data_IF_546204274297
#
_entry.id   IF_546204274297
#
_cell.length_a   1.000
_cell.length_b   1.000
_cell.length_c   1.000
_cell.angle_alpha   90.00
_cell.angle_beta   90.00
_cell.angle_gamma   90.00
#
_symmetry.space_group_name_H-M   'P 1'
#
loop_
_entity.id
_entity.type
_entity.pdbx_description
1 polymer ?
#
# COMPACT_ATOMS: atom_id res chain seq x y z
N UNK A 1 -22.04 14.03 27.54
CA UNK A 1 -21.99 12.72 25.56
C UNK A 1 -23.48 12.93 25.19
N UNK A 2 -23.63 13.49 24.23
CA UNK A 2 -24.68 13.68 23.32
C UNK A 2 -25.61 12.00 22.57
N UNK A 3 -25.31 11.05 23.12
CA UNK A 3 -25.29 9.92 22.99
C UNK A 3 -27.04 9.91 22.33
N UNK A 4 -27.59 10.08 23.15
CA UNK A 4 -29.65 9.68 22.65
C UNK A 4 -29.77 10.85 21.57
N UNK A 5 -29.40 11.63 21.97
CA UNK A 5 -29.87 13.14 20.68
C UNK A 5 -29.19 12.47 19.21
N UNK A 6 -27.69 12.25 19.08
CA UNK A 6 -27.19 12.13 18.04
C UNK A 6 -27.56 10.29 17.64
N UNK A 7 -27.89 9.43 18.23
CA UNK A 7 -28.42 8.24 17.78
C UNK A 7 -29.86 8.53 17.03
N UNK A 8 -30.65 8.89 17.62
CA UNK A 8 -32.08 9.67 17.19
C UNK A 8 -32.77 10.20 15.72
N UNK A 9 -31.08 10.58 15.23
CA UNK A 9 -30.86 11.40 14.46
C UNK A 9 -30.56 10.29 13.19
N UNK A 10 -29.48 9.48 13.68
CA UNK A 10 -29.50 8.31 12.53
C UNK A 10 -30.86 7.43 11.67
N UNK A 11 -30.73 8.13 10.68
CA UNK A 11 -31.80 8.11 9.55
C UNK A 11 -32.18 6.42 9.50
N UNK A 12 -31.09 5.51 9.47
CA UNK A 12 -30.83 4.28 9.24
C UNK A 12 -31.41 3.49 10.13
N UNK A 13 -31.26 3.67 11.21
CA UNK A 13 -31.38 2.57 12.71
C UNK A 13 -33.22 2.51 13.22
N UNK A 14 -33.76 1.34 13.06
CA UNK A 14 -34.92 1.45 13.70
C UNK A 14 -34.51 1.72 15.11
N UNK A 15 -35.76 2.24 15.91
CA UNK A 15 -35.89 2.92 17.32
C UNK A 15 -35.65 1.75 18.43
N UNK A 16 -35.74 0.09 17.85
CA UNK A 16 -36.03 -0.88 18.69
C UNK A 16 -34.65 -1.40 18.49
N UNK A 17 -33.68 -1.54 17.60
CA UNK A 17 -32.49 -1.61 18.14
C UNK A 17 -31.34 -0.83 19.10
N UNK A 18 -32.21 0.53 18.91
CA UNK A 18 -31.74 1.21 20.22
C UNK A 18 -31.38 1.23 21.47
N UNK A 19 -32.38 0.70 22.15
CA UNK A 19 -32.93 0.32 23.08
C UNK A 19 -32.28 -1.20 23.56
N UNK A 20 -31.56 -1.93 22.29
CA UNK A 20 -31.06 -3.03 23.17
C UNK A 20 -29.50 -2.53 22.87
N UNK A 21 -29.18 -1.76 22.20
CA UNK A 21 -27.74 -1.43 21.88
C UNK A 21 -27.63 -0.84 23.23
N UNK A 22 -28.22 0.05 23.86
CA UNK A 22 -27.86 1.20 25.07
C UNK A 22 -28.29 -0.14 26.36
N UNK A 23 -29.21 -1.43 26.46
CA UNK A 23 -29.15 -2.14 26.95
C UNK A 23 -28.10 -3.35 27.59
N UNK A 24 -27.30 -3.16 26.14
CA UNK A 24 -26.16 -4.25 26.09
C UNK A 24 -25.23 -3.38 26.24
N UNK A 25 -24.99 -2.08 26.24
CA UNK A 25 -24.06 -1.72 26.75
C UNK A 25 -23.86 -1.00 28.12
N UNK A 26 -24.77 -0.66 28.84
CA UNK A 26 -25.27 -0.78 30.10
C UNK A 26 -24.58 -1.91 31.02
N UNK A 27 -25.40 -3.35 30.49
CA UNK A 27 -24.93 -4.66 31.08
C UNK A 27 -23.58 -4.93 30.93
N UNK A 28 -22.61 -4.11 30.06
CA UNK A 28 -21.08 -4.38 30.18
C UNK A 28 -20.42 -3.68 31.29
N UNK A 29 -21.03 -2.33 31.39
CA UNK A 29 -20.30 -1.68 31.99
C UNK A 29 -20.94 -2.37 33.73
N UNK A 30 -22.38 -2.32 33.97
CA UNK A 30 -22.59 -2.85 35.61
C UNK A 30 -21.59 -3.48 36.74
N UNK A 31 -21.07 -3.98 36.02
CA UNK A 31 -20.40 -5.25 36.93
C UNK A 31 -18.13 -4.54 37.00
N UNK A 32 -18.31 -3.53 36.40
CA UNK A 32 -16.97 -2.82 36.32
C UNK A 32 -17.02 -1.57 37.03
N UNK A 33 -16.19 -1.54 37.81
CA UNK A 33 -15.49 -0.81 38.63
C UNK A 33 -15.07 0.80 37.57
N UNK A 34 -15.67 2.01 38.43
CA UNK A 34 -15.55 2.91 37.21
C UNK A 34 -13.84 3.48 37.59
N UNK A 35 -13.26 3.95 35.81
CA UNK A 35 -12.25 4.12 36.03
C UNK A 35 -11.71 5.41 37.03
N UNK A 36 -9.67 5.66 37.77
CA UNK A 36 -9.83 6.09 37.99
C UNK A 36 -9.37 7.59 37.22
N UNK A 37 -8.95 7.42 36.33
CA UNK A 37 -8.21 8.24 35.47
C UNK A 37 -9.02 8.60 33.87
N UNK A 38 -10.28 7.96 34.11
CA UNK A 38 -10.90 8.00 33.00
C UNK A 38 -12.61 8.61 33.05
N UNK A 39 -13.02 9.56 32.35
CA UNK A 39 -14.77 9.98 32.88
C UNK A 39 -15.22 8.44 32.61
N UNK A 40 -14.95 7.17 32.13
CA UNK A 40 -15.99 5.69 32.03
C UNK A 40 -17.13 6.44 31.12
N UNK A 41 -17.11 6.83 30.37
CA UNK A 41 -18.37 7.73 29.92
C UNK A 41 -18.71 6.87 28.52
N UNK A 42 -19.63 6.38 28.22
CA UNK A 42 -20.32 5.64 26.81
C UNK A 42 -20.52 6.82 25.81
N UNK A 43 -19.80 7.45 24.86
CA UNK A 43 -19.84 8.81 23.85
C UNK A 43 -20.75 7.60 23.02
N UNK A 44 -21.16 8.67 21.58
CA UNK A 44 -21.87 8.15 20.76
C UNK A 44 -21.09 7.50 19.59
N UNK A 45 -19.53 7.93 19.52
CA UNK A 45 -18.59 6.92 18.95
C UNK A 45 -18.64 5.25 19.03
N UNK A 46 -19.24 5.29 20.09
CA UNK A 46 -19.15 3.51 20.82
C UNK A 46 -20.56 3.07 19.76
N UNK A 47 -21.37 3.66 19.32
CA UNK A 47 -22.40 2.56 17.93
C UNK A 47 -21.55 2.53 17.31
N UNK A 48 -20.62 3.37 16.22
CA UNK A 48 -19.82 3.14 15.25
C UNK A 48 -19.31 1.48 15.04
N UNK A 49 -19.03 0.55 16.44
CA UNK A 49 -18.73 0.00 16.15
C UNK A 49 -20.01 -0.94 15.80
N UNK A 50 -21.41 -1.16 16.62
CA UNK A 50 -22.68 -1.67 16.68
C UNK A 50 -23.22 -1.73 14.79
N UNK A 51 -22.88 -0.31 14.74
CA UNK A 51 -23.44 0.01 13.21
C UNK A 51 -22.50 -1.28 11.87
N UNK A 52 -21.27 -1.20 12.32
CA UNK A 52 -19.98 -1.57 11.55
C UNK A 52 -20.13 -3.21 11.50
N UNK A 53 -20.40 -3.75 12.56
CA UNK A 53 -20.58 -5.20 13.09
C UNK A 53 -21.88 -5.98 12.77
N UNK A 54 -22.89 -5.39 12.13
CA UNK A 54 -24.13 -5.65 12.30
C UNK A 54 -24.56 -6.30 10.63
N UNK A 55 -24.70 -7.00 10.28
CA UNK A 55 -24.91 -7.76 8.82
C UNK A 55 -26.22 -6.73 8.06
N UNK A 56 -27.24 -6.69 8.71
CA UNK A 56 -28.44 -5.49 7.83
C UNK A 56 -27.79 -4.28 7.82
N UNK A 57 -27.14 -3.86 8.31
CA UNK A 57 -26.53 -2.20 8.40
C UNK A 57 -25.63 -2.35 7.10
N UNK A 58 -24.70 -3.67 6.51
CA UNK A 58 -23.60 -4.00 5.84
C UNK A 58 -25.03 -3.71 4.52
N UNK A 59 -25.79 -4.12 4.67
CA UNK A 59 -27.14 -4.21 3.22
C UNK A 59 -27.55 -2.75 3.22
N UNK A 60 -27.34 -1.82 3.69
CA UNK A 60 -27.92 -0.46 3.49
C UNK A 60 -26.64 -0.03 2.45
N UNK A 61 -26.84 0.78 1.09
CA UNK A 61 -25.79 1.40 0.32
C UNK A 61 -25.08 2.59 1.08
N UNK A 62 -25.78 3.60 1.42
CA UNK A 62 -25.25 4.53 2.11
C UNK A 62 -24.24 4.16 3.56
N UNK A 63 -24.75 3.47 4.52
CA UNK A 63 -24.02 3.05 5.79
C UNK A 63 -23.01 2.05 5.03
N UNK A 64 -22.89 1.51 3.95
CA UNK A 64 -21.67 0.32 3.57
C UNK A 64 -20.87 1.47 3.22
N UNK A 65 -20.97 2.72 2.28
CA UNK A 65 -20.26 3.17 1.65
C UNK A 65 -19.80 4.19 2.70
N UNK A 66 -20.52 4.58 4.06
CA UNK A 66 -19.60 5.48 5.08
C UNK A 66 -18.88 4.53 6.04
N UNK A 67 -19.11 2.60 6.11
CA UNK A 67 -17.95 2.31 6.21
C UNK A 67 -16.62 1.69 5.39
N UNK A 68 -16.62 1.56 4.50
CA UNK A 68 -16.06 1.40 3.90
C UNK A 68 -14.73 2.52 3.46
N UNK A 69 -15.22 3.82 3.95
CA UNK A 69 -14.39 4.98 3.64
C UNK A 69 -13.87 4.85 5.09
N UNK A 70 -14.64 4.93 6.18
CA UNK A 70 -14.11 5.04 7.61
C UNK A 70 -13.06 4.12 7.46
N UNK A 71 -13.61 2.61 7.54
CA UNK A 71 -12.06 1.75 7.36
C UNK A 71 -10.79 1.95 7.09
N UNK A 72 -11.09 2.74 5.64
CA UNK A 72 -9.44 3.23 5.02
C UNK A 72 -9.00 3.88 6.31
N UNK A 73 -9.82 5.26 6.93
CA UNK A 73 -9.13 5.92 7.82
C UNK A 73 -8.60 5.62 9.31
N UNK A 74 -9.46 4.51 9.31
CA UNK A 74 -9.25 3.21 10.67
C UNK A 74 -7.74 3.27 10.47
N UNK A 75 -7.95 2.47 9.17
CA UNK A 75 -6.35 1.70 9.22
C UNK A 75 -5.48 2.61 9.13
N UNK A 76 -5.54 3.21 8.42
CA UNK A 76 -4.32 4.40 8.17
C UNK A 76 -3.79 4.48 9.74
N UNK A 77 -4.62 5.59 10.24
CA UNK A 77 -4.91 6.13 11.85
C UNK A 77 -3.49 4.64 12.45
N UNK A 78 -4.39 3.70 12.27
CA UNK A 78 -3.57 2.59 13.34
C UNK A 78 -2.03 2.22 12.42
N UNK A 79 -1.87 2.56 11.54
CA UNK A 79 -0.38 2.09 10.32
C UNK A 79 0.82 3.30 10.74
N UNK A 80 0.08 4.54 10.22
CA UNK A 80 0.72 5.38 9.87
C UNK A 80 1.01 6.65 10.98
N UNK A 81 0.03 6.60 11.92
CA UNK A 81 -0.52 8.08 12.44
C UNK A 81 1.10 8.14 13.73
N UNK A 82 1.05 9.61 13.64
CA UNK A 82 2.71 10.01 14.15
C UNK A 82 2.83 10.28 15.58
N UNK A 83 1.50 10.33 16.00
CA UNK A 83 1.21 10.75 17.46
C UNK A 83 0.69 9.82 18.48
N UNK A 84 1.51 8.47 18.66
CA UNK A 84 0.87 7.42 19.35
C UNK A 84 -0.07 7.80 20.31
N UNK A 85 0.68 8.87 21.40
CA UNK A 85 -0.32 8.90 22.59
C UNK A 85 -1.85 9.77 22.35
N UNK A 86 -1.88 9.86 20.74
CA UNK A 86 -3.23 10.69 21.07
C UNK A 86 -4.11 9.58 19.27
N UNK A 87 -3.59 8.40 19.53
CA UNK A 87 -3.81 7.03 18.38
C UNK A 87 -5.67 6.62 18.93
N UNK A 88 -5.42 6.57 20.50
CA UNK A 88 -7.21 6.59 20.73
C UNK A 88 -8.08 7.23 20.70
N UNK A 89 -7.85 8.67 20.69
CA UNK A 89 -8.74 9.21 20.20
C UNK A 89 -9.07 9.78 19.18
N UNK A 90 -7.75 9.80 18.68
CA UNK A 90 -7.57 10.09 16.85
C UNK A 90 -9.14 8.99 16.52
N UNK A 91 -9.39 8.01 16.76
CA UNK A 91 -9.52 6.64 16.41
C UNK A 91 -11.61 6.71 16.63
N UNK A 92 -11.42 7.76 18.06
CA UNK A 92 -12.85 7.75 18.79
C UNK A 92 -13.23 8.92 17.86
N UNK A 93 -12.71 9.91 17.54
CA UNK A 93 -12.90 10.70 16.53
C UNK A 93 -13.42 10.55 15.55
N UNK A 94 -12.62 9.58 15.04
CA UNK A 94 -13.34 8.88 13.14
C UNK A 94 -14.62 8.58 13.65
N UNK A 95 -14.86 7.31 14.25
CA UNK A 95 -16.03 6.98 14.76
C UNK A 95 -16.79 7.61 15.04
N UNK A 96 -16.85 9.28 16.04
CA UNK A 96 -18.03 9.93 16.24
C UNK A 96 -18.00 10.42 14.51
N UNK A 97 -17.16 10.99 13.53
CA UNK A 97 -17.51 11.50 12.56
C UNK A 97 -18.26 10.58 11.42
N UNK A 98 -18.14 9.21 11.66
CA UNK A 98 -18.93 8.20 10.89
C UNK A 98 -20.16 8.26 11.39
N UNK A 99 -20.37 8.04 12.70
CA UNK A 99 -21.91 8.01 12.90
C UNK A 99 -22.90 10.03 12.93
N UNK A 100 -22.01 10.43 12.94
CA UNK A 100 -22.54 11.67 12.84
C UNK A 100 -22.75 12.02 10.65
N UNK A 101 -21.80 11.55 10.41
CA UNK A 101 -22.22 11.24 9.26
C UNK A 101 -23.41 10.33 8.26
N UNK A 102 -24.15 9.70 9.27
CA UNK A 102 -25.30 9.20 9.13
C UNK A 102 -26.73 9.99 9.71
N UNK A 103 -26.11 11.04 10.32
CA UNK A 103 -27.31 11.54 10.83
C UNK A 103 -28.08 12.93 9.84
N UNK A 104 -27.23 12.92 9.00
CA UNK A 104 -27.41 14.37 8.25
C UNK A 104 -28.57 14.09 6.97
N UNK A 105 -28.87 12.53 7.06
CA UNK A 105 -30.02 12.54 5.88
C UNK A 105 -29.67 12.41 4.74
N UNK A 106 -28.72 13.38 3.63
CA UNK A 106 -27.85 12.86 3.32
C UNK A 106 -26.64 12.83 3.06
N UNK A 107 -25.46 11.29 3.35
CA UNK A 107 -24.24 10.94 3.41
C UNK A 107 -23.32 12.21 2.65
N UNK A 108 -23.89 12.40 1.62
CA UNK A 108 -22.48 13.68 0.79
C UNK A 108 -22.75 14.78 1.38
N UNK A 109 -23.66 15.24 2.06
CA UNK A 109 -23.89 16.32 2.59
C UNK A 109 -22.14 17.37 3.47
N UNK A 110 -21.62 18.28 3.12
CA UNK A 110 -20.10 18.55 3.65
C UNK A 110 -20.57 19.30 4.92
N UNK A 111 -21.30 18.64 5.84
CA UNK A 111 -21.48 18.82 7.11
C UNK A 111 -20.56 17.85 8.32
N UNK A 112 -20.41 18.37 9.52
CA UNK A 112 -20.04 17.78 10.45
C UNK A 112 -19.78 18.14 11.59
N UNK A 113 -18.79 18.47 12.65
CA UNK A 113 -18.57 18.51 13.65
C UNK A 113 -17.24 19.09 13.86
N UNK A 114 -17.36 20.19 14.92
CA UNK A 114 -16.28 21.29 14.95
C UNK A 114 -15.31 20.73 16.10
N UNK A 115 -14.25 21.23 16.62
CA UNK A 115 -13.63 20.54 17.52
C UNK A 115 -13.87 20.73 18.92
N UNK A 116 -14.93 21.29 19.28
CA UNK A 116 -15.39 21.66 20.34
C UNK A 116 -16.55 20.94 20.84
N UNK A 117 -17.15 20.87 19.32
CA UNK A 117 -18.52 19.50 20.03
C UNK A 117 -17.73 18.17 19.45
N UNK A 118 -16.63 18.12 19.30
CA UNK A 118 -15.95 16.90 19.25
C UNK A 118 -15.34 16.54 20.87
N UNK A 119 -15.06 17.88 21.15
CA UNK A 119 -14.32 17.22 22.83
C UNK A 119 -15.64 17.53 23.74
N UNK A 120 -16.78 18.09 23.24
CA UNK A 120 -17.78 18.08 24.57
C UNK A 120 -18.38 16.81 24.37
N UNK A 121 -18.95 16.22 23.08
CA UNK A 121 -20.36 15.17 23.15
C UNK A 121 -19.29 14.13 22.92
N UNK A 122 -17.75 14.13 23.03
CA UNK A 122 -17.17 12.63 23.07
C UNK A 122 -16.92 12.60 24.39
N UNK A 123 -16.39 13.51 24.98
CA UNK A 123 -16.24 14.23 26.23
C UNK A 123 -14.25 13.38 26.25
N UNK A 124 -13.91 13.61 25.52
CA UNK A 124 -12.15 13.35 25.63
C UNK A 124 -11.22 13.90 26.53
N UNK A 125 -10.45 12.59 26.95
CA UNK A 125 -9.79 13.38 27.62
C UNK A 125 -8.44 12.59 26.74
N UNK A 126 -7.53 13.64 27.32
CA UNK A 126 -6.26 13.49 26.36
C UNK A 126 -5.01 13.57 27.37
N UNK A 127 -3.82 13.66 27.10
CA UNK A 127 -2.83 13.72 27.97
C UNK A 127 -2.39 14.84 28.53
N UNK A 128 -2.78 16.21 29.16
CA UNK A 128 -2.49 17.06 29.03
C UNK A 128 -1.57 18.32 29.89
N UNK A 129 -0.60 19.32 29.32
CA UNK A 129 0.35 19.57 30.46
C UNK A 129 -0.66 20.07 31.35
N UNK A 130 -1.46 21.27 31.47
CA UNK A 130 -2.63 21.41 32.20
C UNK A 130 -4.27 21.08 31.94
N UNK A 131 -4.42 21.02 32.52
CA UNK A 131 -5.88 20.49 32.68
C UNK A 131 -7.25 21.64 32.40
N UNK A 132 -6.95 22.14 31.61
CA UNK A 132 -7.97 23.53 31.09
C UNK A 132 -8.71 23.07 29.80
N UNK A 133 -9.85 23.67 29.81
CA UNK A 133 -10.83 23.31 28.35
C UNK A 133 -10.29 23.83 26.72
N UNK A 134 -9.85 24.88 27.03
CA UNK A 134 -8.93 25.91 26.16
C UNK A 134 -7.90 24.97 25.64
N UNK A 135 -7.50 24.96 26.38
CA UNK A 135 -5.97 24.09 26.46
C UNK A 135 -6.69 22.49 25.92
N UNK A 136 -7.45 21.51 25.87
CA UNK A 136 -8.16 20.65 25.43
C UNK A 136 -8.52 20.78 23.88
N UNK A 137 -9.18 22.02 23.71
CA UNK A 137 -9.92 22.27 22.89
C UNK A 137 -8.47 22.40 21.57
N UNK A 138 -7.44 22.97 21.97
CA UNK A 138 -6.20 23.56 20.95
C UNK A 138 -5.25 21.97 20.67
N UNK A 139 -5.63 20.86 21.85
CA UNK A 139 -5.13 19.42 21.78
C UNK A 139 -6.05 18.64 20.15
N UNK A 140 -6.83 18.85 20.85
CA UNK A 140 -8.06 18.31 20.01
C UNK A 140 -8.25 18.92 18.42
N UNK A 141 -8.00 20.06 17.91
CA UNK A 141 -7.95 20.53 16.88
C UNK A 141 -6.12 20.01 16.28
N UNK A 142 -5.32 19.74 16.95
CA UNK A 142 -3.45 19.48 16.68
C UNK A 142 -4.07 18.02 16.17
N UNK A 143 -4.85 16.67 16.97
CA UNK A 143 -5.26 15.95 17.17
C UNK A 143 -5.77 15.70 15.76
N UNK A 144 -6.83 16.57 15.07
CA UNK A 144 -7.73 16.52 13.58
C UNK A 144 -6.56 17.08 12.57
N UNK A 145 -5.48 18.14 13.47
CA UNK A 145 -4.72 18.08 12.02
C UNK A 145 -3.58 16.60 11.85
N UNK A 146 -3.15 16.12 13.26
CA UNK A 146 -2.11 15.33 12.62
C UNK A 146 -3.30 14.08 11.68
N UNK A 147 -4.32 13.77 11.93
CA UNK A 147 -5.25 12.70 11.59
C UNK A 147 -5.49 13.10 9.63
N UNK A 148 -5.96 14.46 9.48
CA UNK A 148 -5.86 15.35 7.91
C UNK A 148 -4.74 14.51 7.50
N UNK A 149 -3.48 15.17 8.05
CA UNK A 149 -2.11 14.69 7.51
C UNK A 149 -1.84 13.12 7.18
N UNK A 150 -2.04 12.34 8.55
CA UNK A 150 -2.06 10.93 8.07
C UNK A 150 -2.82 10.39 7.07
N UNK A 151 -3.95 10.52 7.10
CA UNK A 151 -4.55 10.17 5.95
C UNK A 151 -4.44 10.69 4.77
N UNK A 152 -3.60 11.70 4.50
CA UNK A 152 -3.07 12.67 3.27
C UNK A 152 -4.27 13.44 3.07
N UNK A 153 -5.76 13.91 3.32
CA UNK A 153 -6.70 14.36 2.80
C UNK A 153 -7.79 13.38 2.70
N UNK A 154 -7.50 11.99 2.31
CA UNK A 154 -8.48 11.20 2.11
C UNK A 154 -9.45 11.30 3.15
N UNK A 155 -11.06 10.89 2.35
CA UNK A 155 -12.43 10.57 2.53
C UNK A 155 -12.60 11.75 4.01
N UNK A 156 -11.63 12.67 4.86
CA UNK A 156 -12.25 13.58 5.62
C UNK A 156 -11.15 15.35 4.98
N UNK A 157 -12.07 15.72 5.34
CA UNK A 157 -12.53 17.41 5.12
C UNK A 157 -12.33 18.36 6.05
N UNK A 158 -11.85 19.39 5.83
CA UNK A 158 -12.11 20.45 6.78
C UNK A 158 -12.47 21.70 5.95
N UNK A 159 -14.24 22.35 6.66
CA UNK A 159 -14.39 23.73 6.21
C UNK A 159 -13.89 24.80 7.09
N UNK A 160 -12.76 25.88 6.47
CA UNK A 160 -12.78 26.82 7.07
C UNK A 160 -13.42 27.80 7.53
N UNK A 161 -14.71 27.94 6.87
CA UNK A 161 -15.70 28.84 7.25
C UNK A 161 -16.39 28.67 8.49
N UNK A 162 -16.83 27.25 8.59
CA UNK A 162 -17.36 27.18 10.09
C UNK A 162 -16.24 26.48 10.94
N UNK A 163 -15.16 26.01 10.51
CA UNK A 163 -14.71 25.36 11.40
C UNK A 163 -15.41 23.19 11.28
N UNK A 164 -16.01 23.20 10.92
CA UNK A 164 -16.63 21.46 10.50
C UNK A 164 -15.33 20.58 10.06
N UNK A 165 -15.11 19.88 10.82
CA UNK A 165 -14.27 18.53 10.28
C UNK A 165 -15.52 17.58 9.70
N UNK A 166 -15.14 16.65 8.73
CA UNK A 166 -16.40 15.95 8.03
C UNK A 166 -15.75 14.58 7.08
N UNK A 167 -16.86 13.53 7.16
CA UNK A 167 -16.50 12.37 5.86
C UNK A 167 -16.38 13.09 5.01
N UNK A 168 -15.68 13.16 3.72
CA UNK A 168 -16.03 13.23 2.58
C UNK A 168 -15.89 12.24 1.37
N UNK A 169 -17.26 12.10 1.48
CA UNK A 169 -17.57 10.40 0.66
C UNK A 169 -17.17 10.58 -0.89
N UNK A 170 -17.53 11.85 -1.48
CA UNK A 170 -17.40 12.50 -2.39
C UNK A 170 -16.03 12.75 -3.34
N UNK A 171 -14.87 12.57 -2.01
CA UNK A 171 -13.66 13.51 -2.12
C UNK A 171 -13.22 12.18 -3.12
N UNK A 172 -12.75 12.73 -4.69
CA UNK A 172 -12.11 11.86 -5.56
C UNK A 172 -10.52 11.43 -4.72
N UNK A 173 -10.26 10.20 -4.59
CA UNK A 173 -8.73 10.30 -4.53
C UNK A 173 -7.70 10.01 -5.94
N UNK A 174 -6.73 10.97 -6.14
CA UNK A 174 -5.93 10.99 -6.96
C UNK A 174 -4.83 10.36 -6.75
N UNK A 175 -5.33 8.52 -7.24
CA UNK A 175 -4.78 8.23 -6.81
C UNK A 175 -2.96 7.80 -7.65
N UNK A 176 -3.27 8.34 -8.75
CA UNK A 176 -2.04 9.05 -9.97
C UNK A 176 -1.21 9.82 -9.09
N UNK A 177 -1.93 11.08 -8.31
CA UNK A 177 -1.16 11.97 -7.52
C UNK A 177 -0.48 11.34 -6.77
N UNK A 178 -1.12 10.24 -5.94
CA UNK A 178 -0.42 9.95 -4.31
C UNK A 178 0.33 8.78 -5.12
N UNK A 179 0.55 7.72 -5.92
CA UNK A 179 1.73 6.90 -6.41
C UNK A 179 2.90 8.00 -7.25
N UNK A 180 2.63 9.24 -7.80
CA UNK A 180 4.09 9.74 -7.92
C UNK A 180 4.62 10.81 -7.13
N UNK A 181 4.04 10.97 -5.89
CA UNK A 181 4.36 11.09 -4.77
C UNK A 181 5.39 10.29 -4.21
N UNK A 182 4.41 9.34 -4.09
CA UNK A 182 5.10 7.62 -3.67
C UNK A 182 6.74 7.40 -4.13
N UNK A 183 6.35 7.33 -5.17
CA UNK A 183 7.53 7.03 -6.22
C UNK A 183 8.21 7.98 -6.67
N UNK A 184 8.17 9.19 -6.19
CA UNK A 184 9.26 10.32 -5.92
C UNK A 184 10.25 10.41 -4.51
N UNK A 185 9.75 9.53 -3.73
CA UNK A 185 10.36 9.19 -2.10
C UNK A 185 11.20 8.52 -2.40
N UNK A 186 11.34 7.34 -3.49
CA UNK A 186 11.90 5.58 -3.47
C UNK A 186 13.51 6.18 -3.96
N UNK A 187 14.17 5.41 -2.98
CA UNK A 187 15.54 5.52 -3.70
C UNK A 187 16.30 4.57 -4.70
N UNK A 188 16.85 4.17 -5.28
CA UNK A 188 17.90 3.82 -6.30
C UNK A 188 17.57 2.15 -5.95
N UNK A 189 17.99 1.86 -4.34
CA UNK A 189 17.97 0.51 -3.90
C UNK A 189 16.78 0.01 -4.15
N UNK A 190 15.51 0.71 -3.45
CA UNK A 190 14.45 0.23 -3.70
C UNK A 190 13.78 0.03 -5.62
N UNK A 191 13.91 1.12 -6.53
CA UNK A 191 13.85 0.93 -7.30
C UNK A 191 14.37 -0.11 -8.16
N UNK A 192 15.32 -0.84 -7.70
CA UNK A 192 16.00 -2.06 -8.31
C UNK A 192 15.59 -3.00 -7.98
N UNK A 193 15.10 -3.38 -6.03
CA UNK A 193 14.06 -4.57 -6.25
C UNK A 193 12.49 -4.75 -6.86
N UNK A 194 12.33 -3.21 -7.23
CA UNK A 194 10.83 -3.69 -7.97
C UNK A 194 11.10 -4.15 -9.19
N UNK A 195 12.38 -3.47 -9.97
CA UNK A 195 12.72 -4.00 -11.45
C UNK A 195 12.78 -5.43 -11.11
N UNK A 196 13.53 -5.72 -10.27
CA UNK A 196 13.13 -7.65 -10.08
C UNK A 196 12.07 -7.62 -9.99
N UNK A 197 10.95 -7.32 -9.29
CA UNK A 197 9.74 -7.94 -8.76
C UNK A 197 9.15 -8.07 -10.24
N UNK A 198 9.62 -6.91 -11.08
CA UNK A 198 8.64 -7.22 -12.39
C UNK A 198 9.48 -7.85 -13.08
N UNK A 199 10.58 -8.15 -13.29
CA UNK A 199 11.45 -9.09 -14.00
C UNK A 199 11.31 -10.60 -13.94
N UNK A 200 10.87 -10.65 -12.68
CA UNK A 200 10.45 -11.91 -12.23
C UNK A 200 9.11 -12.33 -12.98
N UNK A 201 8.02 -11.06 -12.88
CA UNK A 201 6.64 -11.70 -13.37
C UNK A 201 6.87 -11.48 -15.02
N UNK A 202 8.18 -11.34 -15.61
CA UNK A 202 8.00 -11.27 -17.18
C UNK A 202 8.69 -12.78 -17.32
N UNK A 203 9.80 -13.33 -16.47
CA UNK A 203 10.79 -14.00 -17.27
C UNK A 203 10.53 -15.61 -16.58
N UNK A 204 9.92 -15.60 -15.33
CA UNK A 204 10.06 -17.04 -14.59
C UNK A 204 8.00 -17.59 -15.36
N UNK A 205 7.98 -18.70 -15.68
CA UNK A 205 6.88 -18.93 -15.65
C UNK A 205 5.78 -18.96 -14.47
N UNK A 206 6.38 -19.29 -13.19
CA UNK A 206 6.11 -19.25 -11.91
C UNK A 206 6.35 -18.05 -11.23
N UNK A 207 6.37 -16.86 -11.33
CA UNK A 207 6.83 -15.51 -10.71
C UNK A 207 6.72 -15.69 -9.06
N UNK A 208 5.44 -16.69 -8.60
CA UNK A 208 5.24 -16.74 -7.10
C UNK A 208 6.01 -17.95 -6.47
N UNK A 209 6.66 -18.40 -7.75
CA UNK A 209 7.47 -19.59 -6.74
C UNK A 209 8.78 -18.86 -5.74
N UNK A 210 8.68 -19.71 -4.45
CA UNK A 210 9.91 -19.25 -3.40
C UNK A 210 11.56 -19.58 -4.38
N UNK A 211 12.37 -18.72 -3.98
CA UNK A 211 13.69 -18.54 -4.25
C UNK A 211 14.02 -20.17 -4.11
N UNK A 212 15.30 -20.57 -4.89
CA UNK A 212 15.86 -21.88 -4.45
C UNK A 212 16.63 -21.79 -3.58
N UNK A 213 16.91 -20.58 -3.08
CA UNK A 213 18.02 -20.60 -1.46
C UNK A 213 16.80 -19.93 -0.81
N UNK A 214 16.56 -19.41 0.39
CA UNK A 214 15.82 -18.67 1.21
C UNK A 214 16.89 -17.47 1.15
N UNK A 215 16.16 -16.35 1.16
CA UNK A 215 17.39 -14.90 1.29
C UNK A 215 17.98 -14.73 -0.04
N UNK A 216 18.13 -15.23 -1.09
CA UNK A 216 18.53 -14.85 -2.44
C UNK A 216 17.89 -14.81 -3.33
N UNK A 217 18.02 -14.13 -4.37
CA UNK A 217 17.37 -13.94 -6.09
C UNK A 217 17.49 -14.88 -6.85
N UNK A 218 17.25 -16.51 -6.31
CA UNK A 218 17.67 -17.55 -7.29
C UNK A 218 16.95 -18.55 -7.54
N UNK A 219 16.55 -19.03 -9.13
CA UNK A 219 15.58 -19.62 -9.27
C UNK A 219 16.38 -21.39 -10.27
N UNK A 220 15.62 -22.15 -10.45
CA UNK A 220 16.06 -23.22 -11.25
C UNK A 220 15.49 -22.61 -12.82
N UNK A 221 16.49 -22.88 -13.46
CA UNK A 221 16.09 -22.86 -15.17
C UNK A 221 16.73 -24.04 -16.03
N UNK A 222 15.77 -24.57 -16.75
CA UNK A 222 16.20 -25.28 -17.74
C UNK A 222 15.70 -24.60 -19.31
N UNK A 223 17.25 -24.96 -19.98
CA UNK A 223 17.22 -24.30 -21.33
C UNK A 223 17.47 -25.69 -22.24
N UNK A 224 16.75 -25.77 -23.50
CA UNK A 224 16.99 -26.60 -24.89
C UNK A 224 18.37 -26.22 -25.40
N UNK A 225 19.36 -27.25 -25.47
CA UNK A 225 20.57 -27.12 -25.81
C UNK A 225 20.16 -27.68 -27.92
N UNK A 226 19.37 -26.55 -28.26
CA UNK A 226 18.63 -27.12 -29.62
C UNK A 226 20.02 -28.26 -30.31
N UNK A 227 21.08 -27.79 -31.00
CA UNK A 227 22.15 -29.11 -31.39
C UNK A 227 22.20 -30.23 -30.53
N UNK A 228 21.98 -30.62 -29.60
CA UNK A 228 22.34 -32.08 -29.32
C UNK A 228 20.63 -32.35 -28.94
N UNK A 229 19.43 -31.85 -28.66
CA UNK A 229 18.12 -31.88 -28.31
C UNK A 229 18.18 -32.27 -27.15
N UNK A 230 18.96 -31.86 -26.37
CA UNK A 230 18.89 -32.18 -24.71
C UNK A 230 18.53 -31.20 -23.88
N UNK A 231 17.91 -31.38 -22.76
CA UNK A 231 17.59 -30.27 -21.52
C UNK A 231 19.07 -29.68 -20.65
N UNK A 232 19.13 -28.58 -20.62
CA UNK A 232 20.52 -28.24 -19.97
C UNK A 232 19.80 -27.57 -18.65
N UNK A 233 20.42 -28.00 -17.47
CA UNK A 233 19.90 -27.06 -16.04
C UNK A 233 21.24 -26.25 -15.68
N UNK A 234 20.29 -24.88 -15.07
CA UNK A 234 20.79 -23.67 -14.80
C UNK A 234 20.09 -23.42 -13.68
N UNK A 235 21.12 -22.54 -13.11
CA UNK A 235 20.48 -21.28 -12.15
C UNK A 235 20.39 -19.95 -13.16
N UNK A 236 19.11 -18.74 -12.47
CA UNK A 236 19.18 -17.43 -12.45
C UNK A 236 18.68 -17.01 -11.50
N UNK A 237 19.91 -15.91 -12.11
CA UNK A 237 20.10 -14.98 -10.81
C UNK A 237 19.71 -13.54 -10.83
N UNK A 238 18.97 -13.12 -9.82
CA UNK A 238 18.81 -11.49 -10.29
C UNK A 238 19.70 -10.94 -9.35
N UNK A 239 20.88 -9.72 -9.81
CA UNK A 239 21.84 -9.50 -8.90
C UNK A 239 23.16 -9.91 -9.30
N UNK A 240 23.86 -9.43 -8.96
CA UNK A 240 25.51 -9.86 -8.95
C UNK A 240 26.27 -10.98 -8.54
N UNK A 241 27.30 -11.63 -9.41
CA UNK A 241 27.91 -12.86 -8.80
C UNK A 241 28.62 -13.00 -7.04
N UNK A 242 28.41 -11.64 -7.06
CA UNK A 242 29.00 -11.51 -5.26
C UNK A 242 28.01 -11.37 -4.47
N UNK A 243 26.84 -11.61 -5.00
CA UNK A 243 25.82 -11.81 -3.89
C UNK A 243 24.70 -12.74 -3.80
N UNK A 244 25.35 -14.34 -4.83
CA UNK A 244 24.85 -15.35 -5.04
C UNK A 244 24.68 -16.14 -3.47
N UNK A 245 24.27 -17.24 -3.12
CA UNK A 245 24.07 -18.32 -2.63
C UNK A 245 25.87 -19.55 -2.69
N UNK A 246 26.48 -19.55 -2.01
CA UNK A 246 27.60 -20.12 -1.98
C UNK A 246 27.06 -21.82 -1.37
N UNK A 247 25.83 -21.88 -1.02
CA UNK A 247 25.20 -23.07 -0.37
C UNK A 247 24.07 -24.16 -1.36
N UNK A 248 24.76 -24.34 -3.14
CA UNK A 248 23.82 -24.69 -4.33
C UNK A 248 25.03 -25.61 -4.36
N UNK A 249 23.98 -26.90 -5.24
CA UNK A 249 25.08 -27.62 -6.33
C UNK A 249 25.04 -27.33 -7.71
N UNK A 250 26.72 -27.00 -8.07
CA UNK A 250 26.99 -27.06 -9.77
C UNK A 250 26.06 -27.39 -10.46
N UNK A 251 25.44 -26.42 -11.78
CA UNK A 251 24.64 -26.39 -12.52
C UNK A 251 25.54 -26.30 -13.91
N UNK A 252 24.70 -26.53 -15.02
CA UNK A 252 25.48 -26.63 -16.37
C UNK A 252 25.39 -25.06 -17.14
N UNK A 253 25.22 -23.73 -16.82
CA UNK A 253 25.10 -22.62 -16.64
C UNK A 253 24.10 -21.80 -15.82
N UNK A 254 25.19 -20.52 -15.77
CA UNK A 254 24.17 -19.23 -14.50
C UNK A 254 24.03 -18.31 -15.55
N UNK A 255 22.64 -17.89 -15.43
CA UNK A 255 22.44 -16.36 -16.03
C UNK A 255 22.33 -15.40 -14.74
N UNK A 256 22.67 -13.95 -14.89
CA UNK A 256 22.55 -13.29 -14.03
C UNK A 256 22.13 -11.98 -15.03
N UNK A 257 21.00 -11.53 -13.90
CA UNK A 257 20.27 -10.06 -14.60
C UNK A 257 20.79 -9.05 -12.86
N UNK A 258 21.80 -8.09 -13.82
CA UNK A 258 22.01 -7.06 -13.12
C UNK A 258 20.80 -6.12 -13.09
N UNK A 259 20.90 -5.69 -11.75
CA UNK A 259 20.14 -4.44 -11.78
C UNK A 259 20.49 -2.92 -12.29
N UNK A 260 19.62 -2.14 -12.65
CA UNK A 260 19.85 -0.85 -13.64
C UNK A 260 20.43 0.51 -13.06
N UNK A 261 19.79 0.52 -11.27
CA UNK A 261 20.11 1.87 -11.20
C UNK A 261 21.23 1.99 -9.94
N UNK A 262 21.30 0.85 -9.08
CA UNK A 262 22.71 0.82 -8.31
C UNK A 262 23.69 -0.66 -8.48
N UNK A 263 24.02 -0.96 -10.07
CA UNK A 263 24.62 -1.99 -10.11
C UNK A 263 26.58 -2.28 -9.11
N UNK A 264 26.32 -3.20 -8.07
CA UNK A 264 27.11 -3.81 -7.74
C UNK A 264 28.72 -3.94 -7.90
N UNK A 265 29.55 -3.74 -7.59
CA UNK A 265 30.75 -4.04 -8.51
C UNK A 265 31.25 -5.41 -8.14
N UNK A 266 31.35 -6.69 -9.36
CA UNK A 266 31.84 -7.40 -9.52
C UNK A 266 33.32 -7.44 -10.36
N UNK A 267 33.98 -8.46 -9.75
CA UNK A 267 34.91 -9.17 -10.99
C UNK A 267 34.36 -10.40 -11.70
N UNK A 268 34.18 -9.63 -13.27
CA UNK A 268 34.24 -10.68 -13.81
C UNK A 268 35.15 -12.14 -14.04
N UNK A 269 34.89 -13.24 -13.74
CA UNK A 269 36.16 -14.05 -13.61
C UNK A 269 35.58 -14.93 -15.20
N UNK A 270 35.13 -14.73 -16.09
CA UNK A 270 35.21 -14.99 -17.41
C UNK A 270 34.91 -16.38 -17.60
N UNK A 271 33.96 -16.82 -16.75
CA UNK A 271 33.60 -18.53 -17.01
C UNK A 271 33.14 -18.42 -18.42
N UNK A 272 33.18 -19.90 -18.16
CA UNK A 272 32.54 -20.58 -19.89
C UNK A 272 30.84 -20.71 -19.83
N UNK A 273 30.36 -20.86 -18.37
CA UNK A 273 29.13 -21.05 -17.67
C UNK A 273 28.13 -19.76 -17.78
N UNK A 274 28.88 -18.94 -17.38
CA UNK A 274 28.43 -17.21 -16.48
C UNK A 274 27.86 -16.66 -17.70
N UNK A 275 26.66 -15.84 -17.61
CA UNK A 275 26.25 -15.05 -18.72
C UNK A 275 25.12 -13.89 -18.04
N UNK A 276 26.03 -12.61 -18.49
CA UNK A 276 25.42 -11.69 -17.65
C UNK A 276 24.47 -10.54 -18.42
N UNK A 277 23.54 -10.08 -18.05
CA UNK A 277 22.48 -9.27 -18.87
C UNK A 277 22.08 -8.07 -18.44
N UNK A 278 23.21 -6.89 -18.78
CA UNK A 278 22.33 -5.71 -18.53
C UNK A 278 21.77 -4.75 -19.07
N UNK A 279 20.47 -4.47 -18.76
CA UNK A 279 19.98 -3.62 -19.24
C UNK A 279 20.35 -2.37 -19.33
N UNK A 280 20.84 -1.13 -20.25
CA UNK A 280 20.89 -0.15 -20.34
C UNK A 280 20.05 0.84 -20.98
N UNK A 281 19.33 1.05 -20.07
CA UNK A 281 18.04 1.88 -20.94
C UNK A 281 18.19 3.34 -21.16
N UNK A 282 19.27 3.55 -20.90
CA UNK A 282 19.90 4.94 -21.33
C UNK A 282 19.43 6.22 -20.51
N UNK A 283 18.76 7.34 -21.50
CA UNK A 283 17.71 8.62 -21.03
C UNK A 283 16.48 8.59 -21.33
N UNK A 284 16.38 6.96 -21.10
CA UNK A 284 14.93 6.70 -22.37
C UNK A 284 13.40 6.97 -20.47
N UNK A 285 13.16 8.43 -20.38
CA UNK A 285 12.36 8.35 -19.56
C UNK A 285 11.04 7.22 -19.28
N UNK A 286 10.66 6.83 -20.13
CA UNK A 286 9.37 5.68 -20.56
C UNK A 286 9.95 4.45 -19.43
N UNK A 287 10.77 3.86 -19.01
CA UNK A 287 11.60 3.08 -18.53
C UNK A 287 11.29 3.55 -17.19
N UNK A 288 12.01 4.62 -17.09
CA UNK A 288 11.96 4.97 -15.98
C UNK A 288 10.83 5.01 -15.04
N UNK A 289 9.89 5.93 -15.69
CA UNK A 289 8.76 6.12 -15.14
C UNK A 289 7.58 5.05 -15.13
N UNK A 290 7.76 4.05 -15.89
CA UNK A 290 7.46 2.58 -15.61
C UNK A 290 7.74 1.56 -14.19
N UNK A 291 9.17 1.45 -14.70
CA UNK A 291 9.61 1.49 -13.17
C UNK A 291 8.98 1.57 -11.77
N UNK A 292 9.14 3.80 -11.56
CA UNK A 292 9.21 4.51 -10.57
C UNK A 292 7.26 4.33 -10.04
N UNK A 293 6.34 4.55 -11.52
CA UNK A 293 5.07 4.63 -11.28
C UNK A 293 4.67 3.03 -10.53
N UNK A 294 5.38 1.68 -10.91
CA UNK A 294 5.18 0.34 -10.68
C UNK A 294 5.28 0.17 -9.23
N UNK A 295 6.74 0.85 -9.23
CA UNK A 295 7.04 0.66 -7.27
C UNK A 295 6.36 1.45 -6.29
N UNK A 296 6.06 3.01 -7.12
CA UNK A 296 4.87 3.55 -5.97
C UNK A 296 4.00 2.84 -5.76
N UNK A 297 3.22 2.70 -6.58
CA UNK A 297 1.95 1.88 -6.75
C UNK A 297 1.64 0.36 -6.22
N UNK A 298 3.10 -0.42 -6.06
CA UNK A 298 3.32 -1.65 -5.30
C UNK A 298 3.55 -0.90 -3.48
N UNK A 299 4.16 -0.07 -3.38
CA UNK A 299 4.54 0.52 -1.99
C UNK A 299 3.26 1.48 -1.53
N UNK A 300 2.25 2.09 -2.12
CA UNK A 300 1.07 2.34 -2.20
C UNK A 300 -0.16 1.10 -1.42
N UNK A 301 -0.06 0.24 -1.89
CA UNK A 301 -1.03 -1.16 -1.85
C UNK A 301 -0.42 -1.68 -0.75
N UNK A 302 0.54 -1.70 -0.47
CA UNK A 302 1.29 -2.54 1.12
C UNK A 302 0.77 -2.14 2.69
N UNK A 303 0.49 -0.58 2.06
CA UNK A 303 -0.16 0.33 3.39
C UNK A 303 -1.61 0.68 3.19
N UNK A 304 -2.62 0.15 2.08
CA UNK A 304 -3.94 0.63 1.78
C UNK A 304 -4.84 -0.83 1.93
N UNK A 305 -5.56 -0.43 2.64
CA UNK A 305 -6.66 -1.32 2.97
C UNK A 305 -8.06 -1.45 1.74
N UNK A 306 -8.89 -2.49 1.79
CA UNK A 306 -9.79 -2.63 1.04
C UNK A 306 -10.02 -2.63 -0.30
N UNK A 307 -11.07 -1.37 -0.46
CA UNK A 307 -11.19 -0.74 -2.18
C UNK A 307 -9.51 0.00 -2.85
N UNK A 308 -9.20 0.78 -2.09
CA UNK A 308 -8.43 1.75 -2.44
C UNK A 308 -6.87 0.71 -2.51
N UNK A 309 -6.57 -0.42 -2.02
CA UNK A 309 -5.63 -1.44 -2.29
C UNK A 309 -5.67 -2.01 -3.76
N UNK A 310 -6.88 -2.44 -3.73
CA UNK A 310 -6.98 -3.08 -5.21
C UNK A 310 -6.63 -2.25 -6.73
N UNK A 311 -7.28 -1.25 -6.36
CA UNK A 311 -7.08 -0.19 -7.30
C UNK A 311 -5.20 0.29 -6.94
N UNK A 312 -4.75 0.75 -5.99
CA UNK A 312 -3.19 0.26 -6.23
C UNK A 312 -2.35 -0.91 -7.11
N UNK A 313 -3.43 -1.97 -6.80
CA UNK A 313 -2.68 -3.26 -7.37
C UNK A 313 -2.82 -3.09 -8.78
N UNK A 314 -4.05 -3.00 -9.18
CA UNK A 314 -4.61 -2.11 -10.78
C UNK A 314 -3.79 -1.29 -11.29
N UNK A 315 -3.26 -0.40 -10.76
CA UNK A 315 -2.46 0.27 -11.48
C UNK A 315 -1.01 -0.24 -11.34
N UNK A 316 -0.55 -1.00 -10.87
CA UNK A 316 0.92 -1.62 -10.62
C UNK A 316 0.61 -2.49 -11.63
N UNK A 317 -0.11 -2.96 -11.87
CA UNK A 317 -0.64 -4.34 -12.79
C UNK A 317 -0.79 -3.62 -14.42
N UNK A 318 -0.99 -1.93 -14.37
CA UNK A 318 -1.12 -1.64 -15.83
C UNK A 318 0.49 -1.30 -16.22
N UNK A 319 1.10 -0.59 -15.00
CA UNK A 319 2.47 -0.19 -15.38
C UNK A 319 3.25 -1.46 -14.88
N UNK A 320 3.36 -2.27 -14.85
CA UNK A 320 4.06 -3.49 -15.88
C UNK A 320 3.68 -4.20 -16.94
N UNK A 321 2.59 -3.74 -16.96
CA UNK A 321 2.21 -4.09 -18.87
C UNK A 321 3.29 -3.63 -19.37
N UNK A 322 3.07 -2.33 -19.09
CA UNK A 322 3.80 -0.97 -19.86
C UNK A 322 5.16 -1.43 -19.67
N UNK A 323 5.65 -1.78 -18.83
CA UNK A 323 7.42 -1.57 -18.49
C UNK A 323 7.52 -3.16 -19.56
N UNK A 324 6.63 -4.30 -19.44
CA UNK A 324 6.61 -5.32 -20.22
C UNK A 324 6.76 -5.12 -21.82
N UNK A 325 6.27 -4.47 -22.11
CA UNK A 325 5.76 -3.58 -23.39
C UNK A 325 7.39 -2.78 -23.76
N UNK A 326 7.78 -2.13 -22.61
CA UNK A 326 8.86 -1.36 -23.32
C UNK A 326 9.80 -2.59 -23.41
N UNK A 327 10.10 -3.55 -22.56
CA UNK A 327 10.77 -4.87 -22.50
C UNK A 327 10.95 -5.03 -24.42
N UNK A 328 10.21 -5.76 -24.67
CA UNK A 328 10.08 -6.65 -25.73
C UNK A 328 10.27 -5.64 -26.67
N UNK A 329 10.02 -4.31 -26.86
CA UNK A 329 10.23 -3.51 -27.91
C UNK A 329 11.83 -3.07 -27.94
N UNK A 330 12.27 -3.10 -26.48
CA UNK A 330 13.75 -2.24 -26.63
C UNK A 330 15.00 -3.29 -26.26
N UNK A 331 14.81 -4.66 -25.76
CA UNK A 331 15.46 -5.51 -25.21
C UNK A 331 16.83 -5.79 -26.05
N UNK A 332 16.51 -6.05 -27.27
CA UNK A 332 17.35 -6.16 -28.74
C UNK A 332 18.31 -5.21 -28.71
N UNK A 333 17.94 -3.94 -28.69
CA UNK A 333 19.10 -2.40 -28.65
C UNK A 333 19.41 -2.21 -27.23
N UNK A 334 19.14 -3.01 -26.39
CA UNK A 334 19.11 -2.02 -24.86
C UNK A 334 19.83 -2.84 -23.55
N UNK A 335 19.78 -4.25 -24.48
CA UNK A 335 20.09 -5.35 -23.07
C UNK A 335 21.47 -5.40 -23.45
N UNK A 336 22.65 -5.24 -22.80
CA UNK A 336 23.66 -5.89 -22.90
C UNK A 336 24.58 -7.57 -22.29
N UNK A 337 24.61 -8.06 -23.22
CA UNK A 337 25.06 -9.86 -23.23
C UNK A 337 26.76 -9.66 -22.69
N UNK A 338 26.65 -9.85 -21.99
CA UNK A 338 28.35 -10.07 -21.46
C UNK A 338 28.52 -11.74 -21.51
N UNK A 339 29.68 -12.17 -21.85
CA UNK A 339 29.83 -13.72 -22.23
C UNK A 339 31.90 -13.61 -22.04
N UNK A 340 32.23 -14.65 -20.97
CA UNK A 340 33.57 -14.96 -21.46
C UNK A 340 34.64 -13.00 -21.03
N UNK A 341 33.84 -12.10 -20.53
CA UNK A 341 34.37 -11.29 -21.17
C UNK A 341 34.15 -9.92 -22.53
N UNK A 342 33.60 -10.85 -23.26
CA UNK A 342 32.89 -9.91 -24.64
C UNK A 342 31.30 -9.23 -24.24
N UNK A 343 31.30 -8.56 -24.17
CA UNK A 343 30.00 -7.62 -24.40
C UNK A 343 29.17 -7.15 -25.40
N UNK A 344 28.59 -7.63 -26.11
CA UNK A 344 27.46 -7.32 -27.16
C UNK A 344 26.38 -7.07 -26.83
N UNK A 345 25.36 -6.07 -27.98
CA UNK A 345 24.15 -5.88 -27.50
C UNK A 345 23.64 -7.18 -28.15
N UNK A 346 22.04 -7.79 -26.95
CA UNK A 346 21.48 -8.76 -27.44
C UNK A 346 20.93 -9.26 -28.54
N UNK A 347 20.73 -7.78 -29.42
CA UNK A 347 20.37 -8.04 -30.66
C UNK A 347 21.34 -8.34 -31.82
N UNK A 348 22.71 -7.68 -31.33
CA UNK A 348 23.50 -8.34 -32.36
C UNK A 348 23.93 -10.13 -32.18
N UNK A 349 23.95 -10.50 -31.06
CA UNK A 349 24.28 -11.62 -30.33
C UNK A 349 23.14 -12.61 -31.54
N UNK A 350 21.82 -11.95 -31.36
CA UNK A 350 20.71 -13.22 -32.09
C UNK A 350 20.93 -13.09 -33.25
N UNK A 351 21.05 -12.27 -33.90
CA UNK A 351 21.56 -12.17 -35.69
C UNK A 351 22.64 -13.36 -36.01
N UNK A 352 23.52 -13.27 -35.15
CA UNK A 352 24.71 -14.05 -35.26
C UNK A 352 24.46 -15.90 -35.02
N UNK A 353 23.04 -15.62 -34.14
CA UNK A 353 22.94 -16.94 -33.71
C UNK A 353 21.64 -17.74 -34.99
N UNK A 354 21.57 -16.76 -35.20
CA UNK A 354 19.95 -17.33 -36.54
C UNK A 354 20.62 -18.04 -37.73
N UNK A 355 21.78 -17.55 -38.34
CA UNK A 355 22.26 -17.23 -39.32
C UNK A 355 23.10 -18.58 -39.59
N UNK A 356 23.45 -19.49 -38.81
CA UNK A 356 24.69 -20.59 -38.18
C UNK A 356 23.42 -22.16 -38.12
N UNK A 357 22.44 -22.14 -37.66
CA UNK A 357 21.28 -23.23 -37.95
C UNK A 357 20.42 -23.82 -39.20
N UNK A 358 21.31 -22.78 -39.88
CA UNK A 358 19.98 -23.17 -41.42
C UNK A 358 21.20 -23.91 -43.17
N UNK A 359 22.25 -23.92 -42.54
CA UNK A 359 23.40 -24.72 -43.61
C UNK A 359 24.37 -25.51 -42.80
N UNK A 360 24.10 -26.82 -42.07
CA UNK A 360 24.82 -28.00 -42.70
C UNK A 360 24.18 -28.97 -42.15
#
# INVERSE_FOLDING_TARGET
>A
PAYLDTFERVYAAEKREVLKTLSTSIRSLLDKEVPTDDPGLVAYDSYWMTLKDNPSFRSVPDIRDVIEKSDVLEARIQQAFTRPQYRPAALRIIHALSVHRLTTGDIFTPMGATAEELRDDLCLLLPLPEQDADFLKSTVETVLREILKTVSGQFLSFNPENGQYYLDLKKDIDFDSLIDKRAETLDDSKLDEYYFDALRRVILEEPDAPAYVSGYRIWEHELEWREHRAGRSGYLFFGAPNERSTAQPSRDFYLYFLQPYEPPYFKDERKADEVFFRLKPGEDTSFHTAVKLYAGAREMALTASGSNKKIYEDKAMQQLRSLTQWLQLNLSSCCEVTHQGTAQLLGERLKGGLGRSGDR
#
